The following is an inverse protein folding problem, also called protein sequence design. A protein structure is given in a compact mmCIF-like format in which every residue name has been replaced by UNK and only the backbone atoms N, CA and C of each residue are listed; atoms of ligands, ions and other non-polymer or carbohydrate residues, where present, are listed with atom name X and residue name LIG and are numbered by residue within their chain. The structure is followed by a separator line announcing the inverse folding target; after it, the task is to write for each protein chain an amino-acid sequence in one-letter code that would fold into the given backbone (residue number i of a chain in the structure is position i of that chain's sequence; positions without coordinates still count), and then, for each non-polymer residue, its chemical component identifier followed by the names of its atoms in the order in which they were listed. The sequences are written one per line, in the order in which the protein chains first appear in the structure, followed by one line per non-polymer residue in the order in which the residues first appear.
data_IF_895821475588
#
_entry.id   IF_895821475588
#
_cell.length_a   1.000
_cell.length_b   1.000
_cell.length_c   1.000
_cell.angle_alpha   90.00
_cell.angle_beta   90.00
_cell.angle_gamma   90.00
#
_symmetry.space_group_name_H-M   'P 1'
#
loop_
_entity.id
_entity.type
_entity.pdbx_description
1 polymer ?
#
# COMPACT_ATOMS: atom_id res chain seq x y z
N UNK A 1 -65.29 -18.16 3.03
CA UNK A 1 -64.57 -17.90 1.82
C UNK A 1 -62.82 -17.37 2.88
N UNK A 2 -62.17 -18.02 2.85
CA UNK A 2 -61.20 -18.11 3.95
C UNK A 2 -59.60 -17.24 3.12
N UNK A 3 -59.44 -16.60 2.95
CA UNK A 3 -57.91 -16.46 2.54
C UNK A 3 -56.70 -15.94 3.63
N UNK A 4 -56.21 -16.67 3.78
CA UNK A 4 -54.98 -16.86 4.41
C UNK A 4 -53.57 -15.38 3.96
N UNK A 5 -53.70 -14.39 5.20
CA UNK A 5 -52.55 -13.55 4.89
C UNK A 5 -51.50 -14.50 5.73
N UNK A 6 -50.56 -15.06 4.82
CA UNK A 6 -49.40 -15.99 4.89
C UNK A 6 -48.16 -14.85 6.02
N UNK A 7 -48.01 -15.46 7.51
CA UNK A 7 -47.37 -14.69 8.31
C UNK A 7 -45.92 -14.69 7.97
N UNK A 8 -45.17 -14.05 7.44
CA UNK A 8 -43.52 -13.66 6.86
C UNK A 8 -42.99 -13.85 8.27
N UNK A 9 -42.10 -15.04 7.94
CA UNK A 9 -40.87 -15.66 9.23
C UNK A 9 -40.08 -14.54 9.51
N UNK A 10 -40.09 -13.63 10.65
CA UNK A 10 -38.99 -12.73 10.58
C UNK A 10 -38.27 -13.56 11.55
N UNK A 11 -36.79 -13.28 11.97
CA UNK A 11 -35.58 -13.78 12.57
C UNK A 11 -35.59 -12.98 13.60
N UNK A 12 -35.57 -13.40 15.04
CA UNK A 12 -35.69 -12.62 16.65
C UNK A 12 -34.98 -11.73 16.53
N UNK A 13 -33.84 -11.09 15.07
CA UNK A 13 -33.07 -10.04 15.35
C UNK A 13 -33.44 -8.74 14.11
N UNK A 14 -33.87 -8.97 13.55
CA UNK A 14 -34.63 -8.16 12.63
C UNK A 14 -35.75 -7.55 12.62
N UNK A 15 -35.59 -5.74 13.96
CA UNK A 15 -36.83 -5.14 13.84
C UNK A 15 -36.57 -4.45 12.40
N UNK A 16 -38.00 -4.10 11.98
CA UNK A 16 -38.38 -3.29 11.07
C UNK A 16 -37.74 -1.80 11.18
N UNK A 17 -36.71 -0.95 10.44
CA UNK A 17 -36.76 0.05 10.45
C UNK A 17 -37.53 0.99 9.90
N UNK A 18 -38.17 2.23 10.67
CA UNK A 18 -39.21 2.68 10.02
C UNK A 18 -38.53 4.40 9.63
N UNK A 19 -38.81 4.37 8.17
CA UNK A 19 -38.35 5.53 7.93
C UNK A 19 -39.33 6.51 7.58
N UNK A 20 -38.03 7.65 9.15
CA UNK A 20 -38.38 8.86 9.21
C UNK A 20 -38.47 10.07 7.65
N UNK A 21 -39.75 10.40 6.93
CA UNK A 21 -39.32 10.89 6.12
C UNK A 21 -38.11 12.39 6.37
N UNK A 22 -37.36 12.79 5.34
CA UNK A 22 -36.69 14.19 6.15
C UNK A 22 -36.95 14.96 6.18
N UNK A 23 -37.18 15.54 7.09
CA UNK A 23 -37.64 16.88 7.43
C UNK A 23 -36.76 17.86 6.65
N UNK A 24 -36.66 19.02 5.77
CA UNK A 24 -36.43 19.94 5.33
C UNK A 24 -36.29 20.99 5.80
N UNK A 25 -35.90 20.77 7.31
CA UNK A 25 -35.25 21.43 8.10
C UNK A 25 -33.94 21.13 8.73
N UNK A 26 -33.40 20.58 7.96
CA UNK A 26 -31.81 20.07 8.41
C UNK A 26 -30.66 21.75 8.50
N UNK A 27 -31.30 22.23 9.03
CA UNK A 27 -29.93 23.48 9.71
C UNK A 27 -28.69 22.72 9.03
N UNK A 28 -27.60 22.85 8.76
CA UNK A 28 -26.43 22.57 9.15
C UNK A 28 -26.07 22.22 10.07
N UNK A 29 -25.70 21.25 10.19
CA UNK A 29 -24.08 21.99 12.13
C UNK A 29 -23.37 22.23 12.00
N UNK A 30 -23.72 23.57 11.72
CA UNK A 30 -22.74 24.53 11.86
C UNK A 30 -21.95 24.18 13.33
N UNK A 31 -20.78 24.18 12.89
CA UNK A 31 -19.85 24.28 14.32
C UNK A 31 -20.66 25.35 15.19
N UNK A 32 -20.37 24.91 16.51
CA UNK A 32 -20.56 25.87 17.56
C UNK A 32 -20.33 27.03 16.88
N UNK A 33 -20.95 28.35 16.73
CA UNK A 33 -20.54 29.46 16.57
C UNK A 33 -20.75 30.33 18.15
N UNK A 34 -19.70 30.05 18.53
CA UNK A 34 -19.65 30.79 20.07
C UNK A 34 -20.04 32.52 19.60
N UNK A 35 -20.89 32.90 20.11
CA UNK A 35 -21.94 34.43 18.79
C UNK A 35 -20.16 34.92 20.27
N UNK A 36 -19.41 35.63 19.25
CA UNK A 36 -18.34 36.56 20.11
C UNK A 36 -16.69 36.68 19.93
N UNK A 37 -16.74 35.63 18.71
CA UNK A 37 -15.28 35.59 18.39
C UNK A 37 -15.47 36.92 17.07
N UNK A 38 -14.56 37.65 16.90
CA UNK A 38 -14.24 38.55 15.80
C UNK A 38 -13.71 37.71 14.60
N UNK A 39 -13.49 38.20 13.50
CA UNK A 39 -13.13 37.40 12.34
C UNK A 39 -11.63 37.81 12.46
N UNK A 40 -10.73 38.66 13.65
CA UNK A 40 -9.60 38.91 14.08
C UNK A 40 -9.04 37.81 14.86
N UNK A 41 -10.13 37.40 16.00
CA UNK A 41 -9.86 36.15 16.82
C UNK A 41 -9.67 34.62 15.86
N UNK A 42 -10.41 34.39 15.11
CA UNK A 42 -9.99 33.26 14.36
C UNK A 42 -9.10 33.32 13.11
N UNK A 43 -8.80 34.59 12.61
CA UNK A 43 -7.62 35.17 11.73
C UNK A 43 -5.99 33.98 13.02
N UNK A 44 -6.29 35.11 13.72
CA UNK A 44 -5.07 34.53 14.58
C UNK A 44 -4.76 33.82 15.29
N UNK A 45 -5.93 32.60 15.49
CA UNK A 45 -5.84 31.34 15.73
C UNK A 45 -4.92 30.15 14.31
N UNK A 46 -5.57 30.45 13.21
CA UNK A 46 -5.48 30.11 12.16
C UNK A 46 -3.81 30.14 11.41
N UNK A 47 -3.38 31.21 12.44
CA UNK A 47 -2.00 32.10 12.10
C UNK A 47 -0.99 31.17 12.84
N UNK A 48 -1.55 31.34 14.40
CA UNK A 48 -0.82 30.65 15.64
C UNK A 48 -0.28 29.24 15.13
N UNK A 49 -1.43 28.43 14.47
CA UNK A 49 -1.51 26.78 13.90
C UNK A 49 -0.74 26.73 12.94
N UNK A 50 -0.15 27.76 11.45
CA UNK A 50 0.45 27.36 10.65
C UNK A 50 1.59 28.31 11.02
N UNK A 51 2.02 29.44 11.50
CA UNK A 51 3.35 29.80 11.94
C UNK A 51 4.56 28.95 12.68
N UNK A 52 4.92 28.04 12.12
CA UNK A 52 5.79 27.37 12.51
C UNK A 52 6.71 28.03 13.64
N UNK A 53 6.18 27.84 15.58
CA UNK A 53 6.45 28.25 16.62
C UNK A 53 7.79 27.58 16.97
N UNK A 54 8.91 28.30 16.35
CA UNK A 54 9.88 28.10 16.90
C UNK A 54 9.43 29.22 18.66
N UNK A 55 9.42 28.39 19.49
CA UNK A 55 9.53 28.67 20.69
C UNK A 55 10.92 28.51 21.45
N UNK A 56 11.75 29.64 20.93
CA UNK A 56 12.61 29.74 21.77
C UNK A 56 11.93 30.38 23.02
N UNK A 57 12.07 29.99 23.74
CA UNK A 57 11.66 30.52 25.27
C UNK A 57 12.96 31.67 25.48
N UNK A 58 12.45 32.73 25.67
CA UNK A 58 13.44 34.07 26.40
C UNK A 58 12.85 35.18 27.23
N UNK A 59 13.06 34.83 28.66
CA UNK A 59 13.35 36.02 29.35
C UNK A 59 14.44 36.77 28.99
N UNK A 60 13.97 37.66 29.47
CA UNK A 60 14.74 39.46 28.72
C UNK A 60 15.81 38.88 29.32
N UNK A 61 17.02 39.92 28.99
CA UNK A 61 17.81 40.35 29.13
C UNK A 61 19.24 39.55 29.14
N UNK A 62 19.68 39.47 27.20
CA UNK A 62 21.39 39.66 27.20
C UNK A 62 21.05 40.08 25.92
N UNK A 63 21.27 40.76 25.30
CA UNK A 63 21.90 41.70 24.62
C UNK A 63 23.62 41.05 24.38
N UNK A 64 24.24 40.87 23.04
CA UNK A 64 25.45 39.93 22.45
C UNK A 64 25.69 38.68 22.67
N UNK A 65 24.41 37.55 21.47
CA UNK A 65 25.27 37.10 20.57
C UNK A 65 24.74 36.11 20.03
N UNK A 66 24.06 37.07 19.10
CA UNK A 66 23.18 36.68 17.48
C UNK A 66 24.03 37.43 16.59
N UNK A 67 24.97 37.84 16.46
CA UNK A 67 25.69 38.12 15.37
C UNK A 67 26.92 37.26 15.14
N UNK A 68 27.14 36.02 14.01
CA UNK A 68 27.72 34.88 13.82
C UNK A 68 26.90 33.55 14.06
N UNK A 69 26.02 34.06 12.43
CA UNK A 69 26.09 32.23 11.99
C UNK A 69 25.07 33.02 10.60
N UNK A 70 25.31 34.30 10.15
CA UNK A 70 24.07 34.77 8.94
C UNK A 70 25.20 34.10 7.66
N UNK A 71 26.38 33.57 7.99
CA UNK A 71 27.11 33.57 7.08
C UNK A 71 27.36 31.81 5.94
N UNK A 72 26.45 31.91 5.35
CA UNK A 72 26.35 31.13 3.71
C UNK A 72 24.97 30.50 3.98
N UNK A 73 23.42 30.64 4.14
CA UNK A 73 22.89 30.14 3.58
C UNK A 73 22.68 29.76 2.05
N UNK A 74 23.73 28.70 1.61
CA UNK A 74 23.78 28.43 0.13
C UNK A 74 21.86 28.30 -0.20
N UNK A 75 21.58 29.56 -1.47
CA UNK A 75 20.36 28.96 -1.71
C UNK A 75 20.04 28.66 -2.76
N UNK A 76 19.36 27.77 -3.55
CA UNK A 76 19.38 26.74 -4.86
C UNK A 76 18.65 27.06 -5.33
N UNK A 77 18.35 26.91 -6.76
CA UNK A 77 17.01 27.53 -7.67
C UNK A 77 16.62 26.17 -8.14
N UNK A 78 15.16 25.98 -7.62
CA UNK A 78 14.73 24.77 -8.48
C UNK A 78 13.93 25.30 -9.74
N UNK A 79 13.98 24.17 -10.99
CA UNK A 79 13.63 25.03 -12.14
C UNK A 79 11.76 24.29 -12.11
N UNK A 80 10.86 23.67 -11.00
CA UNK A 80 9.92 22.85 -11.02
C UNK A 80 9.28 24.12 -10.28
N UNK A 81 9.71 24.81 -9.49
CA UNK A 81 8.85 25.70 -8.58
C UNK A 81 9.17 27.02 -9.06
N UNK A 82 10.45 27.36 -9.54
CA UNK A 82 10.76 28.72 -10.11
C UNK A 82 10.60 29.55 -8.63
N UNK A 83 11.18 28.77 -7.30
CA UNK A 83 11.99 29.40 -6.39
C UNK A 83 13.33 29.00 -6.14
N UNK A 84 14.00 30.22 -5.19
CA UNK A 84 15.48 29.64 -4.59
C UNK A 84 14.39 29.70 -3.32
N UNK A 85 15.39 28.38 -2.48
CA UNK A 85 15.27 27.27 -1.94
C UNK A 85 16.17 27.39 -0.96
N UNK A 86 16.45 27.37 0.43
CA UNK A 86 18.03 27.04 1.40
C UNK A 86 18.29 25.97 1.15
N UNK A 87 19.61 25.34 1.10
CA UNK A 87 19.67 24.07 1.17
C UNK A 87 19.69 23.53 1.85
N UNK A 88 19.11 23.67 3.15
CA UNK A 88 18.62 22.99 4.40
C UNK A 88 17.61 22.61 4.37
N UNK A 89 16.16 23.45 3.46
CA UNK A 89 15.15 22.88 3.42
C UNK A 89 15.10 22.08 2.12
N UNK A 90 16.24 21.60 1.12
CA UNK A 90 15.96 21.28 -0.24
C UNK A 90 15.01 20.15 -0.06
N UNK A 91 15.54 19.15 0.66
CA UNK A 91 14.95 17.97 1.20
C UNK A 91 13.15 17.96 1.58
N UNK A 92 12.71 18.70 1.92
CA UNK A 92 11.52 18.89 2.58
C UNK A 92 11.12 19.97 1.39
N UNK A 93 11.61 20.44 0.87
CA UNK A 93 10.78 21.03 -0.51
C UNK A 93 10.64 20.21 -1.60
N UNK A 94 11.07 19.39 -1.54
CA UNK A 94 11.35 18.19 -2.72
C UNK A 94 10.08 17.02 -2.57
N UNK A 95 10.26 17.03 -0.77
CA UNK A 95 9.19 15.73 -0.95
C UNK A 95 8.02 16.77 -0.60
N UNK A 96 7.68 17.90 -0.71
CA UNK A 96 6.62 18.85 -0.42
C UNK A 96 5.73 18.25 -1.54
N UNK A 97 4.22 18.16 -1.08
CA UNK A 97 3.28 18.17 -2.12
C UNK A 97 2.68 19.37 -3.05
N UNK A 98 3.49 20.59 -3.01
CA UNK A 98 3.43 21.39 -3.79
C UNK A 98 4.55 21.14 -4.72
N UNK A 99 5.41 20.58 -4.69
CA UNK A 99 6.92 20.50 -5.64
C UNK A 99 6.50 19.06 -6.25
N UNK A 100 6.04 18.36 -5.80
CA UNK A 100 5.40 17.17 -6.73
C UNK A 100 4.50 17.61 -7.27
N UNK A 101 3.39 18.15 -6.55
CA UNK A 101 2.16 18.85 -8.11
C UNK A 101 2.93 19.19 -8.90
N UNK A 102 3.83 20.70 -9.15
CA UNK A 102 4.35 21.32 -9.66
C UNK A 102 5.54 20.89 -10.80
N UNK A 103 6.29 19.90 -10.14
CA UNK A 103 7.01 19.07 -10.92
C UNK A 103 6.49 18.32 -12.38
N UNK A 104 6.49 18.63 -13.17
CA UNK A 104 5.72 17.98 -14.87
C UNK A 104 6.80 16.63 -14.93
N UNK A 105 7.44 16.04 -14.21
CA UNK A 105 7.75 14.97 -14.25
C UNK A 105 6.76 14.05 -14.29
N UNK A 106 5.79 13.74 -15.42
CA UNK A 106 5.42 12.26 -15.37
C UNK A 106 5.72 11.11 -14.53
N UNK A 107 4.66 10.83 -13.52
CA UNK A 107 4.83 9.84 -12.64
C UNK A 107 4.30 9.02 -13.51
N UNK A 108 4.80 8.45 -14.60
CA UNK A 108 3.74 7.69 -15.27
C UNK A 108 3.00 6.44 -14.06
N UNK A 109 1.52 6.52 -14.33
CA UNK A 109 1.08 5.25 -13.59
C UNK A 109 1.29 4.19 -13.11
N UNK A 110 2.29 3.91 -11.88
CA UNK A 110 2.35 2.30 -11.80
C UNK A 110 1.63 1.75 -12.64
N UNK A 111 2.32 0.97 -13.44
CA UNK A 111 1.24 -0.14 -14.13
C UNK A 111 1.46 -0.99 -12.99
N UNK A 112 0.09 -1.03 -12.10
CA UNK A 112 0.08 -2.55 -11.33
C UNK A 112 0.23 -4.11 -11.63
N UNK A 113 0.27 -4.06 -12.72
CA UNK A 113 0.76 -5.39 -13.70
C UNK A 113 1.99 -5.64 -14.09
N UNK A 114 2.67 -4.76 -14.07
CA UNK A 114 3.91 -4.40 -14.28
C UNK A 114 4.53 -5.70 -14.11
N UNK A 115 5.19 -6.77 -15.22
CA UNK A 115 6.03 -7.63 -15.03
C UNK A 115 7.46 -6.80 -14.59
N UNK A 116 7.91 -7.76 -13.46
CA UNK A 116 9.58 -7.16 -13.29
C UNK A 116 10.79 -8.08 -14.57
N UNK A 117 11.59 -7.11 -15.23
CA UNK A 117 11.89 -7.49 -15.62
C UNK A 117 13.66 -8.70 -15.35
N UNK A 118 13.38 -9.31 -13.63
CA UNK A 118 13.93 -10.18 -13.51
C UNK A 118 12.97 -11.41 -13.23
N UNK A 119 11.96 -11.34 -14.07
CA UNK A 119 10.97 -12.54 -14.44
C UNK A 119 11.78 -13.16 -15.67
N UNK A 120 12.11 -14.67 -15.41
CA UNK A 120 12.62 -15.30 -16.52
C UNK A 120 11.17 -15.34 -17.60
N UNK A 121 9.81 -15.34 -17.45
CA UNK A 121 9.77 -15.85 -18.60
C UNK A 121 9.36 -14.27 -19.22
N UNK A 122 8.91 -12.98 -18.49
CA UNK A 122 9.19 -11.37 -19.01
C UNK A 122 10.32 -11.76 -19.89
N UNK A 123 11.48 -12.17 -19.77
CA UNK A 123 12.83 -11.82 -20.61
C UNK A 123 12.44 -13.03 -21.85
N UNK A 124 12.00 -14.24 -21.60
CA UNK A 124 11.81 -15.26 -22.71
C UNK A 124 10.67 -14.56 -24.12
N UNK A 125 9.46 -14.21 -23.52
CA UNK A 125 8.79 -13.17 -24.30
C UNK A 125 9.61 -12.22 -24.85
N UNK A 126 10.17 -11.58 -24.53
CA UNK A 126 10.83 -9.99 -24.86
C UNK A 126 12.09 -10.74 -25.81
N UNK A 127 12.45 -11.88 -25.41
CA UNK A 127 13.67 -12.63 -26.64
C UNK A 127 12.98 -12.67 -27.60
N UNK A 128 11.93 -13.27 -27.57
CA UNK A 128 10.95 -14.04 -28.65
C UNK A 128 10.39 -12.26 -29.84
N UNK A 129 11.03 -11.34 -29.19
CA UNK A 129 10.09 -10.05 -30.05
C UNK A 129 8.90 -9.37 -29.52
N UNK A 130 8.40 -9.94 -28.23
CA UNK A 130 7.43 -9.62 -27.84
C UNK A 130 7.91 -8.34 -26.85
N UNK A 131 7.03 -6.99 -27.05
CA UNK A 131 6.78 -5.60 -26.16
C UNK A 131 6.13 -5.62 -25.57
N UNK A 132 6.21 -4.78 -24.26
CA UNK A 132 5.81 -4.75 -23.33
C UNK A 132 4.53 -3.87 -23.43
N UNK A 133 4.66 -3.16 -24.27
CA UNK A 133 3.32 -2.08 -24.32
C UNK A 133 2.25 -2.69 -25.96
N UNK A 134 2.67 -3.88 -26.30
CA UNK A 134 2.14 -4.47 -27.06
C UNK A 134 0.94 -5.47 -26.53
N UNK A 135 0.16 -5.98 -27.29
CA UNK A 135 -0.70 -7.15 -27.27
C UNK A 135 0.30 -8.44 -27.74
N UNK A 136 0.01 -9.60 -27.29
CA UNK A 136 0.34 -10.49 -27.99
C UNK A 136 -0.04 -10.63 -29.52
N UNK A 137 0.09 -11.25 -30.29
CA UNK A 137 -0.61 -11.55 -31.77
C UNK A 137 0.33 -10.87 -32.96
N UNK A 138 0.10 -11.22 -34.16
CA UNK A 138 0.52 -11.05 -35.16
C UNK A 138 0.73 -8.86 -35.42
N UNK A 139 -0.39 -8.45 -35.27
CA UNK A 139 -0.80 -7.11 -34.88
C UNK A 139 -0.93 -6.60 -33.41
N UNK A 140 -0.34 -7.11 -32.13
CA UNK A 140 -0.43 -6.61 -30.99
C UNK A 140 -1.85 -6.94 -31.01
N UNK A 141 -3.18 -7.42 -31.33
CA UNK A 141 -4.64 -7.53 -31.06
C UNK A 141 -4.97 -8.51 -29.80
N UNK A 142 -3.80 -9.02 -29.27
CA UNK A 142 -4.50 -9.54 -28.14
C UNK A 142 -4.24 -8.69 -26.56
N UNK A 143 -5.25 -8.95 -25.52
CA UNK A 143 -5.60 -7.96 -24.32
C UNK A 143 -3.71 -8.07 -23.93
N UNK A 144 -3.25 -6.44 -23.40
CA UNK A 144 -2.33 -6.64 -22.45
C UNK A 144 -2.63 -7.26 -21.21
N UNK A 145 -3.73 -6.78 -20.51
CA UNK A 145 -3.47 -6.64 -18.98
C UNK A 145 -4.44 -8.05 -19.03
N UNK A 146 -4.76 -9.13 -18.01
CA UNK A 146 -5.20 -10.43 -17.71
C UNK A 146 -7.12 -10.48 -17.77
N UNK A 147 -7.74 -11.61 -17.93
CA UNK A 147 -9.29 -10.64 -17.93
C UNK A 147 -9.83 -10.82 -16.27
N UNK A 148 -10.32 -9.79 -15.77
CA UNK A 148 -10.84 -10.36 -14.22
C UNK A 148 -12.17 -11.17 -14.26
N UNK A 149 -11.31 -12.41 -13.75
CA UNK A 149 -12.27 -13.11 -13.26
C UNK A 149 -13.23 -13.21 -11.92
N UNK A 150 -14.76 -13.59 -12.03
CA UNK A 150 -15.15 -13.44 -10.82
C UNK A 150 -15.46 -15.12 -10.33
N UNK A 151 -14.97 -15.41 -9.08
CA UNK A 151 -14.95 -16.42 -8.87
C UNK A 151 -16.51 -17.16 -7.86
N UNK A 152 -17.64 -17.84 -8.51
CA UNK A 152 -18.60 -18.37 -7.97
C UNK A 152 -18.08 -19.01 -6.63
N UNK A 153 -18.55 -18.59 -5.21
CA UNK A 153 -18.67 -19.52 -4.29
C UNK A 153 -19.46 -19.74 -3.79
N UNK A 154 -20.67 -19.97 -4.60
CA UNK A 154 -21.97 -20.50 -4.07
C UNK A 154 -22.38 -21.46 -4.65
N UNK A 155 -22.72 -22.54 -4.38
CA UNK A 155 -23.84 -23.76 -4.96
C UNK A 155 -24.94 -23.57 -5.57
N UNK A 156 -25.88 -22.57 -5.59
CA UNK A 156 -26.46 -21.75 -6.76
C UNK A 156 -26.66 -22.18 -8.01
N UNK A 157 -27.58 -22.61 -8.66
CA UNK A 157 -27.86 -22.79 -10.54
C UNK A 157 -27.20 -21.19 -10.59
N UNK A 158 -26.46 -21.15 -12.27
CA UNK A 158 -26.36 -20.01 -12.51
C UNK A 158 -27.72 -19.08 -12.97
N UNK A 159 -27.56 -18.26 -13.02
CA UNK A 159 -28.71 -16.96 -12.90
C UNK A 159 -29.73 -17.04 -11.70
N UNK A 160 -29.27 -17.41 -10.77
CA UNK A 160 -30.18 -16.81 -9.52
C UNK A 160 -29.46 -15.65 -8.99
N UNK A 161 -30.48 -14.66 -7.93
CA UNK A 161 -30.65 -14.02 -7.48
C UNK A 161 -29.06 -13.48 -6.73
N UNK A 162 -28.07 -12.69 -7.20
CA UNK A 162 -26.69 -13.40 -6.57
C UNK A 162 -26.82 -12.87 -4.91
N UNK A 163 -26.86 -13.51 -3.70
CA UNK A 163 -26.71 -12.85 -2.40
C UNK A 163 -25.42 -12.99 -2.37
N UNK A 164 -24.64 -13.46 -2.91
CA UNK A 164 -22.75 -13.57 -2.56
C UNK A 164 -22.29 -12.36 -3.86
N UNK A 165 -21.56 -11.07 -3.16
CA UNK A 165 -20.59 -10.08 -3.96
C UNK A 165 -19.55 -11.25 -4.59
N UNK A 166 -19.61 -11.14 -5.75
CA UNK A 166 -18.54 -11.16 -6.92
C UNK A 166 -17.43 -11.01 -6.68
N UNK A 167 -16.38 -11.83 -6.16
CA UNK A 167 -15.06 -11.49 -5.75
C UNK A 167 -14.10 -11.97 -6.80
N UNK A 168 -13.37 -10.87 -7.19
CA UNK A 168 -11.67 -11.11 -8.24
C UNK A 168 -10.99 -11.65 -7.15
N UNK A 169 -10.75 -12.99 -7.95
CA UNK A 169 -9.61 -13.47 -7.30
C UNK A 169 -8.20 -13.23 -7.36
N UNK A 170 -8.07 -12.46 -8.03
CA UNK A 170 -6.38 -11.80 -8.48
C UNK A 170 -6.20 -10.30 -8.08
N UNK A 171 -6.62 -9.91 -6.96
CA UNK A 171 -6.34 -8.39 -6.48
C UNK A 171 -4.92 -8.52 -6.46
N UNK A 172 -4.82 -7.41 -6.12
CA UNK A 172 -2.89 -7.15 -5.78
C UNK A 172 -2.72 -7.32 -4.58
N UNK A 173 -3.85 -7.14 -4.24
CA UNK A 173 -3.80 -7.34 -2.27
C UNK A 173 -3.63 -8.76 -2.04
N UNK A 174 -4.60 -9.50 -2.67
CA UNK A 174 -4.93 -11.22 -2.50
C UNK A 174 -3.35 -11.50 -3.06
N UNK A 175 -3.05 -11.53 -4.05
CA UNK A 175 -1.50 -11.75 -4.77
C UNK A 175 -0.65 -11.40 -3.59
N UNK A 176 -0.10 -10.22 -2.93
CA UNK A 176 0.39 -9.92 -2.24
C UNK A 176 0.74 -10.57 -0.75
N UNK A 177 -0.84 -10.82 -0.01
CA UNK A 177 -0.95 -11.72 1.11
C UNK A 177 -0.54 -13.18 0.66
N UNK A 178 -0.84 -13.71 -0.43
CA UNK A 178 -0.29 -15.18 -0.96
C UNK A 178 0.76 -15.16 -1.10
N UNK A 179 1.32 -14.03 -1.80
CA UNK A 179 3.41 -14.10 -1.60
C UNK A 179 3.73 -14.08 -0.36
N UNK A 180 2.93 -13.17 0.96
CA UNK A 180 3.45 -13.30 2.27
C UNK A 180 3.59 -14.42 2.94
N UNK A 181 2.10 -15.03 2.72
CA UNK A 181 1.62 -16.55 3.25
C UNK A 181 2.52 -17.82 2.83
N UNK A 182 3.21 -17.71 1.60
CA UNK A 182 4.35 -18.77 1.18
C UNK A 182 5.58 -18.28 1.56
N UNK A 183 5.67 -17.19 2.31
CA UNK A 183 7.36 -16.92 2.68
C UNK A 183 6.88 -17.35 3.75
N UNK A 184 5.95 -17.29 4.89
CA UNK A 184 5.80 -17.31 5.90
C UNK A 184 5.87 -19.09 6.37
N UNK A 185 4.91 -19.77 5.32
CA UNK A 185 5.15 -21.39 5.16
C UNK A 185 6.72 -21.45 4.29
N UNK A 186 6.97 -20.98 3.23
CA UNK A 186 8.75 -21.54 3.36
C UNK A 186 9.65 -21.37 4.75
N UNK A 187 9.50 -20.38 5.73
CA UNK A 187 10.32 -20.27 6.93
C UNK A 187 9.96 -20.92 8.06
N UNK A 188 8.36 -21.16 7.81
CA UNK A 188 7.79 -22.49 8.70
C UNK A 188 8.01 -24.14 8.49
N UNK A 189 8.50 -24.09 7.39
CA UNK A 189 8.52 -25.43 6.37
C UNK A 189 10.20 -25.73 6.59
N UNK A 190 10.91 -24.79 7.63
CA UNK A 190 12.56 -24.87 7.76
C UNK A 190 12.53 -25.63 9.10
N UNK A 191 11.95 -26.68 8.63
CA UNK A 191 12.05 -27.60 10.25
C UNK A 191 13.55 -28.16 10.22
N UNK A 192 13.96 -27.82 11.36
CA UNK A 192 15.42 -28.32 11.74
C UNK A 192 15.44 -29.72 12.04
N UNK A 193 16.11 -30.48 10.76
CA UNK A 193 16.54 -31.52 10.30
C UNK A 193 15.92 -32.52 11.42
N UNK A 194 15.15 -33.70 11.70
CA UNK A 194 14.57 -34.64 12.50
C UNK A 194 15.59 -35.10 13.13
N UNK A 195 15.58 -35.79 14.03
CA UNK A 195 16.99 -36.87 14.49
C UNK A 195 17.32 -37.52 13.34
N UNK A 196 16.24 -38.37 13.16
CA UNK A 196 16.28 -39.26 12.42
C UNK A 196 17.91 -39.06 10.88
N UNK A 197 17.22 -37.66 10.17
CA UNK A 197 17.99 -36.97 9.11
C UNK A 197 19.45 -36.44 9.63
N UNK A 198 19.61 -36.20 10.67
CA UNK A 198 21.33 -36.14 11.78
C UNK A 198 21.79 -37.64 11.66
N UNK A 199 21.46 -38.52 12.42
CA UNK A 199 21.66 -39.59 11.98
C UNK A 199 22.43 -40.40 10.95
N UNK A 200 21.17 -40.09 9.93
CA UNK A 200 21.24 -40.66 9.00
C UNK A 200 22.55 -39.91 8.14
N UNK A 201 23.23 -38.53 8.24
CA UNK A 201 23.98 -38.13 8.23
C UNK A 201 25.50 -38.31 8.36
N UNK A 202 25.19 -38.62 9.30
CA UNK A 202 26.46 -39.19 10.33
C UNK A 202 26.83 -40.32 9.73
N UNK A 203 26.26 -41.56 9.50
CA UNK A 203 26.36 -42.69 9.43
C UNK A 203 27.10 -42.49 7.71
N UNK A 204 26.46 -41.69 7.00
CA UNK A 204 27.33 -41.30 5.89
C UNK A 204 28.83 -40.60 6.17
N UNK A 205 28.74 -40.05 6.95
CA UNK A 205 30.05 -39.31 6.92
C UNK A 205 31.42 -40.52 7.79
N UNK A 206 30.72 -41.00 8.75
CA UNK A 206 31.23 -42.18 9.45
C UNK A 206 31.40 -43.30 8.31
N UNK A 207 30.80 -43.69 7.37
CA UNK A 207 30.97 -44.98 6.02
C UNK A 207 31.77 -44.62 5.16
N UNK A 208 32.04 -42.83 4.93
CA UNK A 208 33.17 -42.32 3.76
C UNK A 208 34.16 -42.01 4.77
N UNK A 209 34.32 -42.13 6.08
CA UNK A 209 35.65 -42.04 6.62
C UNK A 209 36.07 -43.30 6.86
N UNK A 210 35.55 -44.45 7.28
CA UNK A 210 35.55 -46.01 6.94
C UNK A 210 36.06 -46.38 6.06
N UNK A 211 35.68 -45.81 4.83
CA UNK A 211 36.02 -46.26 3.54
C UNK A 211 37.77 -45.41 2.74
N UNK A 212 37.37 -44.29 3.64
CA UNK A 212 38.84 -43.92 3.12
C UNK A 212 40.05 -44.87 4.10
N UNK A 213 39.86 -44.88 5.20
CA UNK A 213 40.76 -45.84 6.26
C UNK A 213 40.74 -47.03 5.51
N UNK A 214 40.37 -47.68 4.94
CA UNK A 214 39.81 -49.33 4.89
C UNK A 214 40.97 -49.04 2.94
N UNK A 215 40.94 -48.27 2.86
CA UNK A 215 41.84 -47.76 1.33
C UNK A 215 42.98 -47.66 1.89
N UNK A 216 43.68 -46.77 2.38
CA UNK A 216 44.42 -46.54 3.50
C UNK A 216 45.09 -47.58 3.46
N UNK A 217 44.67 -48.88 4.07
CA UNK A 217 45.47 -49.85 4.45
C UNK A 217 45.36 -51.09 3.61
N UNK A 218 44.79 -50.62 2.69
CA UNK A 218 45.12 -51.43 1.06
C UNK A 218 46.14 -51.17 0.46
N UNK A 219 46.84 -50.06 0.72
CA UNK A 219 47.67 -48.92 -0.42
C UNK A 219 49.34 -49.47 0.00
#
# INVERSE_FOLDING_TARGET
MEDDHSMRKTTQYSRPIEFVSSNTEKTLSTVPTTAGSTGSQVANLYKSITSNKKDNDKNKDEEQKQKENDEKEQKLWCPDCELNVPLSFLEQHVRGIVHRTSSSTSTTPTEFLALNGSNIGFQLLKSQGWKYEEGLGPKGQGRRHPIATALKQDTLGLGHEKSTKRRITHTATEIEEQRYRRRQRASNTATPPTNGKLVARQERKESRERVAMLRYLNS
#
